data_IF_958686066103
#
_entry.id   IF_958686066103
#
_cell.length_a   1.000
_cell.length_b   1.000
_cell.length_c   1.000
_cell.angle_alpha   90.00
_cell.angle_beta   90.00
_cell.angle_gamma   90.00
#
_symmetry.space_group_name_H-M   'P 1'
#
loop_
_entity.id
_entity.type
_entity.pdbx_description
1 polymer ?
#
# COMPACT_ATOMS: atom_id res chain seq x y z
N UNK A 1 -45.63 82.28 -13.23
CA UNK A 1 -47.07 81.12 -12.91
C UNK A 1 -46.84 79.84 -13.16
N UNK A 2 -47.25 78.92 -11.94
CA UNK A 2 -47.51 77.82 -11.97
C UNK A 2 -47.01 76.74 -12.59
N UNK A 3 -46.26 75.89 -11.49
CA UNK A 3 -45.84 74.68 -11.87
C UNK A 3 -47.09 73.99 -12.80
N UNK A 4 -46.55 72.61 -13.49
CA UNK A 4 -47.30 71.58 -13.66
C UNK A 4 -46.51 70.37 -14.59
N UNK A 5 -46.21 69.26 -13.99
CA UNK A 5 -45.01 68.34 -14.53
C UNK A 5 -46.30 67.60 -16.16
N UNK A 6 -45.74 66.58 -16.50
CA UNK A 6 -45.92 65.64 -17.75
C UNK A 6 -44.64 64.70 -16.95
N UNK A 7 -45.26 63.30 -16.43
CA UNK A 7 -44.73 61.83 -16.05
C UNK A 7 -44.34 61.28 -17.52
N UNK A 8 -43.25 61.13 -17.74
CA UNK A 8 -42.61 60.32 -18.82
C UNK A 8 -41.88 58.72 -18.41
N UNK A 9 -42.89 57.71 -18.50
CA UNK A 9 -42.36 56.74 -17.92
C UNK A 9 -40.90 56.13 -18.44
N UNK A 10 -40.08 56.14 -17.78
CA UNK A 10 -38.87 55.30 -18.48
C UNK A 10 -38.75 54.16 -17.94
N UNK A 11 -38.97 52.71 -18.73
CA UNK A 11 -38.51 52.08 -18.39
C UNK A 11 -37.01 51.64 -18.33
N UNK A 12 -36.49 50.93 -17.15
CA UNK A 12 -35.19 51.40 -16.67
C UNK A 12 -35.05 49.38 -16.73
N UNK A 13 -34.11 48.64 -17.58
CA UNK A 13 -34.36 47.25 -17.73
C UNK A 13 -33.54 46.91 -16.34
N UNK A 14 -33.97 45.76 -16.25
CA UNK A 14 -33.90 45.04 -14.65
C UNK A 14 -32.72 44.30 -15.49
N UNK A 15 -31.64 44.52 -15.60
CA UNK A 15 -30.56 43.56 -15.66
C UNK A 15 -30.51 42.91 -14.11
N UNK A 16 -30.45 41.77 -14.18
CA UNK A 16 -30.27 40.90 -13.26
C UNK A 16 -29.08 40.32 -13.19
N UNK A 17 -27.94 41.28 -12.34
CA UNK A 17 -26.91 41.08 -11.79
C UNK A 17 -27.22 39.45 -10.67
N UNK A 18 -26.70 38.15 -11.33
CA UNK A 18 -26.54 37.12 -10.11
C UNK A 18 -25.44 37.53 -9.90
N UNK A 19 -25.15 37.92 -8.27
CA UNK A 19 -23.98 37.91 -7.11
C UNK A 19 -24.94 36.25 -7.08
N UNK A 20 -23.75 35.48 -7.60
CA UNK A 20 -22.98 34.26 -7.44
C UNK A 20 -22.51 34.22 -6.06
N UNK A 21 -23.06 34.21 -4.61
CA UNK A 21 -22.38 33.74 -3.12
C UNK A 21 -20.94 33.27 -3.37
N UNK A 22 -20.06 34.29 -3.08
CA UNK A 22 -18.76 33.50 -2.79
C UNK A 22 -19.34 32.82 -1.50
N UNK A 23 -19.88 31.74 -1.35
CA UNK A 23 -19.45 31.23 -0.68
C UNK A 23 -17.95 30.66 0.27
N UNK A 24 -17.79 31.35 0.85
CA UNK A 24 -16.16 31.02 1.59
C UNK A 24 -16.29 30.02 2.70
N UNK A 25 -16.41 28.91 1.95
CA UNK A 25 -15.50 27.92 2.31
C UNK A 25 -14.55 27.88 1.50
N UNK A 26 -13.28 29.02 2.34
CA UNK A 26 -11.57 28.71 2.58
C UNK A 26 -11.63 27.05 2.82
N UNK A 27 -11.58 26.53 1.64
CA UNK A 27 -11.23 25.35 1.61
C UNK A 27 -9.56 25.79 1.65
N UNK A 28 -9.03 25.33 2.87
CA UNK A 28 -7.38 25.38 2.44
C UNK A 28 -6.80 24.52 1.30
N UNK A 29 -6.58 25.13 0.07
CA UNK A 29 -5.97 24.83 -1.11
C UNK A 29 -4.63 25.09 -0.64
N UNK A 30 -4.32 24.28 0.44
CA UNK A 30 -2.89 24.22 0.34
C UNK A 30 -2.23 23.10 -0.05
N UNK A 31 -0.98 22.90 -0.62
CA UNK A 31 -0.47 21.59 -1.28
C UNK A 31 -0.26 20.37 -0.57
N UNK A 32 -0.85 19.92 -1.00
CA UNK A 32 -0.54 18.05 -0.44
C UNK A 32 0.42 17.40 -1.08
N UNK A 33 1.00 16.52 -0.24
CA UNK A 33 1.97 15.65 -0.58
C UNK A 33 0.61 14.16 -0.38
N UNK A 34 0.39 13.71 -1.30
CA UNK A 34 -0.65 12.68 -1.82
C UNK A 34 0.58 11.03 -2.18
N UNK A 35 0.13 9.90 -0.93
CA UNK A 35 0.59 8.78 -1.28
C UNK A 35 -0.80 7.57 -1.77
N UNK A 36 0.35 6.75 -2.90
CA UNK A 36 -1.20 6.13 -3.37
C UNK A 36 -0.22 5.37 -3.71
N UNK A 37 -0.65 3.88 -3.59
CA UNK A 37 0.11 2.52 -4.45
C UNK A 37 -0.58 2.26 -5.39
N UNK A 38 0.13 1.32 -6.47
CA UNK A 38 -0.34 0.62 -7.40
C UNK A 38 0.28 -0.82 -7.45
N UNK A 39 -0.56 -1.85 -8.45
CA UNK A 39 -0.48 -3.02 -7.91
C UNK A 39 0.52 -3.66 -9.63
N UNK A 40 1.21 -4.31 -9.93
CA UNK A 40 1.61 -4.04 -11.18
C UNK A 40 2.52 -5.65 -11.44
N UNK A 41 1.47 -6.36 -12.04
CA UNK A 41 1.78 -7.52 -12.66
C UNK A 41 3.18 -7.77 -13.52
N UNK A 42 3.02 -6.22 -14.34
CA UNK A 42 4.29 -6.66 -15.14
C UNK A 42 5.44 -5.85 -14.62
N UNK A 43 5.35 -5.07 -13.60
CA UNK A 43 6.97 -4.51 -12.88
C UNK A 43 7.90 -5.85 -12.46
N UNK A 44 9.22 -5.50 -12.75
CA UNK A 44 10.10 -6.61 -12.41
C UNK A 44 10.28 -7.13 -11.72
N UNK A 45 10.15 -8.28 -10.98
CA UNK A 45 10.12 -9.24 -10.24
C UNK A 45 11.89 -8.99 -9.72
N UNK A 46 12.06 -8.86 -8.75
CA UNK A 46 13.09 -8.55 -7.93
C UNK A 46 13.52 -9.52 -6.43
N UNK A 47 14.51 -9.60 -6.29
CA UNK A 47 14.88 -10.34 -5.10
C UNK A 47 15.39 -9.30 -3.62
N UNK A 48 15.92 -9.39 -2.47
CA UNK A 48 15.50 -8.74 -1.11
C UNK A 48 16.85 -7.80 -1.19
N UNK A 49 17.65 -8.04 -2.57
CA UNK A 49 18.57 -6.89 -2.74
C UNK A 49 18.47 -5.90 -3.93
N UNK A 50 17.64 -5.93 -4.64
CA UNK A 50 16.64 -4.82 -5.39
C UNK A 50 16.98 -5.73 -6.61
N UNK A 51 17.95 -6.59 -7.12
CA UNK A 51 18.59 -7.25 -8.41
C UNK A 51 17.10 -8.32 -9.32
N UNK A 52 17.29 -8.14 -10.39
CA UNK A 52 16.18 -9.18 -10.96
C UNK A 52 16.13 -10.56 -10.56
N UNK A 53 15.15 -11.33 -9.95
CA UNK A 53 15.19 -12.71 -10.07
C UNK A 53 14.16 -13.71 -10.78
N UNK A 54 14.62 -14.78 -11.09
CA UNK A 54 14.16 -15.82 -11.56
C UNK A 54 13.40 -16.95 -10.78
N UNK A 55 12.17 -17.01 -11.27
CA UNK A 55 11.87 -18.41 -10.23
C UNK A 55 12.57 -19.72 -9.99
N UNK A 56 13.11 -20.08 -9.60
CA UNK A 56 13.88 -21.62 -9.49
C UNK A 56 13.62 -22.93 -9.90
N UNK A 57 14.19 -23.45 -10.36
CA UNK A 57 13.98 -25.22 -10.70
C UNK A 57 13.00 -25.64 -9.60
N UNK A 58 11.94 -26.29 -10.66
CA UNK A 58 11.09 -27.08 -9.33
C UNK A 58 10.14 -26.18 -8.58
N UNK A 59 10.31 -24.79 -9.09
CA UNK A 59 9.42 -24.07 -8.16
C UNK A 59 8.25 -23.25 -9.25
N UNK A 60 6.85 -23.08 -8.95
CA UNK A 60 6.06 -22.42 -9.90
C UNK A 60 5.57 -21.36 -9.05
N UNK A 61 5.04 -20.10 -9.92
CA UNK A 61 4.64 -19.11 -9.38
C UNK A 61 3.25 -18.55 -10.27
N UNK A 62 2.58 -17.57 -9.31
CA UNK A 62 1.53 -16.72 -10.26
C UNK A 62 1.03 -15.49 -9.26
N UNK A 63 0.97 -14.36 -10.73
CA UNK A 63 0.60 -13.17 -10.08
C UNK A 63 -0.62 -12.87 -9.34
N UNK A 64 -0.64 -12.80 -8.29
CA UNK A 64 -1.86 -12.85 -7.75
C UNK A 64 -2.89 -11.43 -7.83
N UNK A 65 -4.07 -11.78 -7.84
CA UNK A 65 -5.01 -10.09 -8.11
C UNK A 65 -5.04 -9.56 -6.81
N UNK A 66 -4.36 -8.46 -7.11
CA UNK A 66 -4.37 -7.37 -5.36
C UNK A 66 -5.44 -6.49 -5.18
N UNK A 67 -6.26 -6.57 -4.20
CA UNK A 67 -7.26 -6.00 -3.63
C UNK A 67 -7.28 -4.46 -3.10
N UNK A 68 -6.14 -5.10 -2.24
CA UNK A 68 -5.90 -3.89 -1.15
C UNK A 68 -4.67 -4.38 -0.13
N UNK A 69 -4.31 -3.33 0.21
CA UNK A 69 -2.75 -2.71 1.10
C UNK A 69 -2.99 -2.24 2.17
N UNK A 70 -1.94 -2.19 3.27
CA UNK A 70 -1.70 -1.30 3.91
C UNK A 70 0.17 -1.10 4.35
N UNK A 71 -0.09 0.04 5.07
CA UNK A 71 1.77 0.11 5.91
C UNK A 71 1.16 0.64 7.01
N UNK A 72 2.65 0.35 7.90
CA UNK A 72 3.09 0.85 9.11
C UNK A 72 3.78 2.07 9.15
N UNK A 73 4.63 2.11 8.10
CA UNK A 73 5.53 3.12 8.49
C UNK A 73 5.79 4.11 6.78
N UNK A 74 6.19 5.44 6.38
CA UNK A 74 6.50 5.69 5.29
C UNK A 74 7.90 6.87 5.47
N UNK A 75 8.41 6.27 4.44
CA UNK A 75 9.49 7.41 5.19
C UNK A 75 10.20 7.84 3.71
N UNK A 76 10.65 9.00 3.19
CA UNK A 76 11.40 9.61 2.64
C UNK A 76 12.99 9.68 2.77
N UNK A 77 14.06 8.95 1.92
CA UNK A 77 15.36 9.25 2.24
C UNK A 77 16.13 9.95 1.36
N UNK A 78 16.97 10.82 1.55
CA UNK A 78 17.44 11.48 1.13
C UNK A 78 18.83 10.92 -0.18
N UNK A 79 19.28 9.81 0.35
CA UNK A 79 20.60 9.09 0.13
C UNK A 79 20.69 7.81 0.58
N UNK A 80 21.39 6.76 -0.14
CA UNK A 80 21.79 5.63 0.06
C UNK A 80 22.22 5.31 1.91
N UNK A 81 22.86 6.39 2.22
CA UNK A 81 23.74 6.10 3.58
C UNK A 81 23.10 6.68 4.99
N UNK A 82 21.43 7.16 4.17
CA UNK A 82 20.53 7.30 5.25
C UNK A 82 19.94 5.81 6.32
N UNK A 83 19.94 6.00 7.37
CA UNK A 83 19.89 4.95 8.34
C UNK A 83 18.34 5.13 7.97
N UNK A 84 17.60 3.89 8.68
CA UNK A 84 16.28 3.86 8.97
C UNK A 84 15.72 4.44 9.80
N UNK A 85 14.46 5.17 9.84
CA UNK A 85 14.21 6.47 11.29
C UNK A 85 14.93 7.75 10.95
N UNK A 86 16.10 7.93 10.31
CA UNK A 86 17.24 9.21 10.09
C UNK A 86 16.15 9.91 8.67
N UNK A 87 15.24 9.64 8.14
CA UNK A 87 14.89 9.98 6.79
C UNK A 87 13.99 11.38 7.23
N UNK A 88 12.92 11.17 6.06
CA UNK A 88 11.96 12.14 6.52
C UNK A 88 10.97 11.27 6.74
N UNK A 89 10.51 11.09 7.76
CA UNK A 89 9.27 9.68 8.05
C UNK A 89 8.51 11.23 8.57
N UNK A 90 6.92 10.04 7.49
CA UNK A 90 6.07 10.98 7.19
C UNK A 90 4.53 9.75 7.86
N UNK A 91 4.65 9.05 8.21
CA UNK A 91 3.68 7.73 8.60
C UNK A 91 4.25 7.11 9.19
N UNK A 92 3.47 6.78 10.53
CA UNK A 92 3.81 5.75 11.45
C UNK A 92 2.54 4.65 11.95
N UNK A 93 2.03 4.10 11.80
CA UNK A 93 0.73 3.35 12.11
C UNK A 93 0.52 3.78 13.66
N UNK A 94 -0.54 3.34 14.31
CA UNK A 94 -0.87 3.08 15.99
C UNK A 94 -0.36 1.44 16.11
N UNK A 95 0.26 1.76 16.98
CA UNK A 95 0.65 0.50 18.01
C UNK A 95 0.03 0.24 19.39
N UNK A 96 -0.09 -1.07 20.05
CA UNK A 96 -0.71 -1.56 20.90
C UNK A 96 0.29 -2.45 21.97
N UNK A 97 -0.05 -2.55 22.86
CA UNK A 97 0.11 -3.39 24.22
C UNK A 97 -0.89 -4.34 24.26
N UNK A 98 -1.87 -4.25 23.68
CA UNK A 98 -2.64 -5.40 24.21
C UNK A 98 -2.47 -6.41 23.99
N UNK A 99 -1.48 -7.26 23.41
CA UNK A 99 -1.18 -8.05 22.91
C UNK A 99 0.12 -8.53 23.78
N UNK A 100 0.42 -8.11 24.45
CA UNK A 100 1.69 -8.14 25.63
C UNK A 100 2.91 -7.26 24.99
N UNK A 101 3.72 -7.91 23.97
CA UNK A 101 5.10 -6.81 23.41
C UNK A 101 3.99 -5.96 22.56
N UNK A 102 4.94 -4.63 22.29
CA UNK A 102 4.74 -3.89 20.63
C UNK A 102 3.92 -4.11 19.88
N UNK A 103 3.19 -3.86 19.41
CA UNK A 103 2.59 -4.25 17.86
C UNK A 103 1.95 -3.50 17.35
N UNK A 104 1.40 -3.51 15.94
CA UNK A 104 1.11 -3.23 15.33
C UNK A 104 -0.73 -3.02 15.43
N UNK A 105 -1.45 -1.80 15.74
CA UNK A 105 -3.15 -1.83 16.01
C UNK A 105 -3.57 -2.03 14.79
N UNK A 106 -3.82 -3.12 14.00
CA UNK A 106 -4.77 -3.70 12.75
C UNK A 106 -6.01 -3.00 13.21
N UNK A 107 -6.88 -2.90 13.75
CA UNK A 107 -8.06 -1.88 14.10
C UNK A 107 -7.94 -0.93 13.68
N UNK A 108 -6.31 0.02 13.28
CA UNK A 108 -6.89 0.97 13.46
C UNK A 108 -5.82 1.35 11.83
N UNK A 109 -5.42 0.07 10.87
CA UNK A 109 -5.11 -0.06 9.72
C UNK A 109 -5.75 0.42 8.71
N UNK A 110 -5.17 1.97 8.49
CA UNK A 110 -5.55 2.52 6.75
C UNK A 110 -5.38 1.39 5.48
N UNK A 111 -7.02 0.59 5.14
CA UNK A 111 -6.23 -0.18 4.00
C UNK A 111 -6.87 0.82 2.80
N UNK A 112 -6.10 0.24 1.96
CA UNK A 112 -6.32 1.23 0.65
C UNK A 112 -6.32 0.31 -0.82
N UNK A 113 -7.14 0.24 -1.69
CA UNK A 113 -7.45 -0.26 -2.81
C UNK A 113 -6.27 0.61 -3.90
N UNK A 114 -6.25 -0.23 -5.08
CA UNK A 114 -5.37 0.17 -6.48
C UNK A 114 -5.67 1.55 -6.23
N UNK A 115 -4.76 2.52 -6.73
CA UNK A 115 -4.73 4.53 -6.39
C UNK A 115 -5.50 5.51 -5.55
N UNK A 116 -6.22 4.56 -4.31
CA UNK A 116 -6.43 5.04 -3.76
C UNK A 116 -5.49 5.89 -2.88
N UNK A 117 -6.30 7.25 -2.41
CA UNK A 117 -5.06 8.08 -1.15
C UNK A 117 -5.29 7.04 -0.09
N UNK A 118 -3.42 7.07 -0.27
CA UNK A 118 -3.22 6.27 1.73
C UNK A 118 -2.91 7.33 2.19
N UNK A 119 -2.20 7.99 2.65
CA UNK A 119 -1.73 9.29 2.73
C UNK A 119 -1.92 10.89 2.10
N UNK A 120 -2.08 11.80 2.91
CA UNK A 120 -2.28 13.21 2.28
C UNK A 120 -1.58 14.17 3.67
N UNK A 121 -0.96 15.05 3.03
CA UNK A 121 -0.20 15.74 4.38
C UNK A 121 0.38 17.13 3.46
N UNK A 122 -0.05 17.87 4.49
CA UNK A 122 0.17 19.70 3.81
C UNK A 122 1.91 19.68 3.60
N UNK A 123 2.22 20.07 2.28
CA UNK A 123 3.34 20.01 2.16
C UNK A 123 4.45 20.92 2.97
N UNK A 124 4.15 21.48 3.25
CA UNK A 124 4.51 22.63 4.41
C UNK A 124 5.28 21.82 5.66
N UNK A 125 4.45 20.90 6.34
CA UNK A 125 4.78 20.26 7.16
C UNK A 125 5.98 19.01 6.65
N UNK A 126 6.06 18.99 4.99
CA UNK A 126 7.18 17.52 4.97
C UNK A 126 8.58 18.74 4.48
N UNK A 127 9.65 18.19 5.73
CA UNK A 127 10.53 18.69 5.47
C UNK A 127 11.22 19.31 4.00
N UNK A 128 12.21 20.12 3.91
CA UNK A 128 12.76 20.27 2.73
C UNK A 128 13.90 19.29 2.36
N UNK A 129 14.01 19.36 0.97
CA UNK A 129 14.92 18.53 0.99
C UNK A 129 15.00 17.63 -0.38
N UNK A 130 16.09 16.63 -1.03
CA UNK A 130 16.10 16.16 -2.31
C UNK A 130 16.33 14.51 -1.70
N UNK A 131 15.11 14.07 -2.22
CA UNK A 131 15.41 12.45 -1.54
C UNK A 131 15.06 11.72 -2.83
N UNK A 132 16.20 10.60 -2.48
CA UNK A 132 16.43 9.66 -3.94
C UNK A 132 16.01 8.35 -3.67
N UNK A 133 15.08 8.26 -2.14
CA UNK A 133 14.78 6.75 -1.69
C UNK A 133 13.10 6.94 -1.11
N UNK A 134 12.22 6.16 -1.52
CA UNK A 134 11.25 5.84 -0.64
C UNK A 134 11.39 4.80 0.36
N UNK A 135 11.19 4.39 1.31
CA UNK A 135 11.09 3.00 2.59
C UNK A 135 9.63 3.34 3.07
N UNK A 136 8.93 1.98 2.52
CA UNK A 136 7.55 1.74 3.09
C UNK A 136 7.75 0.61 3.90
N UNK A 137 7.06 0.49 5.08
CA UNK A 137 6.97 -1.36 6.33
C UNK A 137 5.59 -1.23 5.67
N UNK A 138 5.22 -2.53 5.10
CA UNK A 138 3.84 -2.89 4.17
C UNK A 138 3.46 -3.71 5.64
N UNK A 139 2.19 -3.69 6.02
CA UNK A 139 1.67 -4.28 7.08
C UNK A 139 0.65 -5.13 6.81
N UNK A 140 -0.03 -5.04 5.87
CA UNK A 140 -1.06 -5.88 5.38
C UNK A 140 -1.31 -6.57 3.60
N UNK A 141 -1.75 -7.62 3.12
CA UNK A 141 -1.91 -7.58 2.16
C UNK A 141 -3.23 -8.47 1.52
N UNK A 142 -3.99 -8.22 0.87
CA UNK A 142 -5.19 -8.86 0.22
C UNK A 142 -5.36 -9.39 -1.36
N UNK A 143 -5.45 -10.37 -1.87
CA UNK A 143 -4.97 -10.98 -3.19
C UNK A 143 -5.90 -12.00 -3.15
N UNK A 144 -6.14 -12.31 -4.14
CA UNK A 144 -7.02 -13.11 -5.12
C UNK A 144 -5.71 -14.69 -5.78
N UNK A 145 -5.77 -15.39 -5.54
CA UNK A 145 -4.97 -16.75 -6.44
C UNK A 145 -6.15 -17.40 -6.91
N UNK A 146 -5.19 -18.24 -7.65
CA UNK A 146 -5.84 -19.48 -8.28
C UNK A 146 -5.32 -20.66 -7.65
N UNK A 147 -6.08 -22.10 -7.45
CA UNK A 147 -5.96 -23.01 -6.25
C UNK A 147 -6.51 -24.36 -7.57
N UNK A 148 -5.62 -25.06 -7.80
CA UNK A 148 -6.21 -26.39 -8.17
C UNK A 148 -6.55 -27.71 -7.30
N UNK A 149 -7.27 -28.38 -7.21
CA UNK A 149 -7.53 -29.18 -5.66
C UNK A 149 -8.61 -30.41 -6.85
N UNK A 150 -8.01 -31.35 -6.92
CA UNK A 150 -8.99 -32.56 -7.58
C UNK A 150 -9.21 -32.16 -9.01
N UNK A 151 -8.92 -31.73 -10.03
CA UNK A 151 -8.97 -31.10 -10.93
C UNK A 151 -9.76 -29.65 -11.40
N UNK A 152 -10.44 -29.19 -10.44
CA UNK A 152 -10.89 -28.18 -10.15
C UNK A 152 -10.46 -27.15 -9.84
N UNK A 153 -10.78 -25.83 -10.30
CA UNK A 153 -10.01 -24.93 -10.44
C UNK A 153 -11.03 -23.84 -9.51
N UNK A 154 -10.46 -23.53 -8.01
CA UNK A 154 -11.04 -22.64 -7.16
C UNK A 154 -10.09 -21.12 -7.60
N UNK A 155 -11.01 -19.99 -6.70
CA UNK A 155 -10.12 -19.10 -6.80
C UNK A 155 -10.39 -18.82 -4.78
N UNK A 156 -9.44 -18.17 -4.77
CA UNK A 156 -9.72 -18.07 -3.12
C UNK A 156 -8.88 -16.85 -2.73
N UNK A 157 -9.18 -16.09 -1.90
CA UNK A 157 -8.51 -14.92 -1.44
C UNK A 157 -7.61 -14.95 -0.09
N UNK A 158 -6.85 -14.77 -0.18
CA UNK A 158 -5.53 -14.45 0.88
C UNK A 158 -5.33 -13.21 1.37
N UNK A 159 -5.91 -13.25 2.95
CA UNK A 159 -4.74 -12.16 3.90
C UNK A 159 -3.88 -12.72 4.39
N UNK A 160 -2.60 -11.57 4.07
CA UNK A 160 -0.93 -11.48 4.45
C UNK A 160 -0.82 -10.44 5.59
N UNK A 161 -0.92 -10.96 6.92
CA UNK A 161 -0.38 -9.92 7.40
C UNK A 161 1.58 -9.64 8.23
N UNK A 162 1.81 -8.73 7.35
CA UNK A 162 3.56 -8.97 7.06
C UNK A 162 4.27 -8.06 7.49
N UNK A 163 3.73 -6.84 8.43
CA UNK A 163 4.14 -6.32 9.73
C UNK A 163 4.73 -7.11 10.57
N UNK A 164 6.32 -6.31 10.95
CA UNK A 164 6.98 -6.99 12.24
C UNK A 164 5.74 -7.72 13.17
N UNK A 165 5.26 -7.19 13.90
CA UNK A 165 4.16 -7.95 14.97
C UNK A 165 2.68 -7.14 15.33
N UNK A 166 1.80 -7.68 14.59
CA UNK A 166 0.48 -6.94 14.43
C UNK A 166 -0.52 -7.85 15.61
N UNK A 167 -0.98 -6.86 16.54
CA UNK A 167 -1.73 -7.22 16.73
C UNK A 167 -3.28 -7.51 16.17
N UNK A 168 -3.93 -8.70 16.28
CA UNK A 168 -5.18 -8.76 15.27
C UNK A 168 -6.28 -9.27 16.47
N UNK A 169 -7.27 -8.30 16.37
CA UNK A 169 -8.82 -8.86 17.15
C UNK A 169 -9.43 -10.05 15.89
N UNK A 170 -10.18 -9.39 15.54
CA UNK A 170 -10.34 -10.29 14.07
C UNK A 170 -10.41 -9.82 12.58
N UNK A 171 -10.49 -10.69 11.92
CA UNK A 171 -10.43 -10.38 10.38
C UNK A 171 -11.81 -11.11 9.83
N UNK A 172 -11.74 -11.31 8.10
CA UNK A 172 -13.20 -11.43 7.82
C UNK A 172 -12.48 -12.07 6.25
N UNK A 173 -12.73 -12.84 5.13
CA UNK A 173 -12.60 -13.49 4.09
C UNK A 173 -13.99 -14.18 4.02
N UNK A 174 -14.93 -13.36 3.05
CA UNK A 174 -15.97 -13.25 3.05
C UNK A 174 -17.23 -13.33 4.07
N UNK A 175 -17.74 -15.09 4.27
CA UNK A 175 -18.51 -14.71 5.34
C UNK A 175 -17.83 -15.82 6.48
N UNK A 176 -15.95 -15.98 6.45
CA UNK A 176 -15.55 -16.69 6.71
C UNK A 176 -14.74 -15.92 8.11
N UNK A 177 -15.04 -15.62 9.41
CA UNK A 177 -14.55 -14.97 10.11
C UNK A 177 -13.24 -15.68 11.36
N UNK A 178 -11.99 -14.99 11.42
CA UNK A 178 -11.14 -15.25 12.22
C UNK A 178 -10.99 -14.61 13.16
N UNK A 179 -10.99 -14.90 14.15
CA UNK A 179 -10.85 -14.65 15.70
C UNK A 179 -9.70 -14.65 16.32
N UNK A 180 -8.49 -14.03 16.33
CA UNK A 180 -7.16 -14.05 16.63
C UNK A 180 -6.59 -13.74 17.80
N UNK A 181 -7.45 -12.58 18.49
CA UNK A 181 -7.15 -11.63 19.76
C UNK A 181 -5.99 -12.08 20.01
N UNK A 182 -4.74 -11.71 19.57
CA UNK A 182 -2.76 -12.00 19.77
C UNK A 182 -2.33 -11.11 18.82
N UNK A 183 -1.16 -11.26 19.55
CA UNK A 183 0.00 -10.48 18.48
C UNK A 183 -0.07 -11.85 17.23
N UNK A 184 0.56 -11.34 16.39
CA UNK A 184 0.93 -12.32 15.39
C UNK A 184 2.66 -11.31 14.56
N UNK A 185 3.40 -12.49 14.45
CA UNK A 185 4.60 -11.91 13.97
C UNK A 185 4.67 -11.94 12.31
N UNK A 186 5.51 -11.39 11.87
CA UNK A 186 5.21 -11.32 10.37
C UNK A 186 5.22 -12.67 9.23
N UNK A 187 4.20 -13.31 8.33
CA UNK A 187 3.52 -13.61 7.82
C UNK A 187 2.50 -14.66 8.46
N UNK A 188 1.58 -14.33 9.58
CA UNK A 188 0.28 -14.64 9.63
C UNK A 188 -0.32 -14.44 8.04
N UNK A 189 -1.55 -15.22 8.15
CA UNK A 189 -1.93 -15.62 7.05
C UNK A 189 -3.48 -16.32 6.88
N UNK A 190 -4.40 -15.93 6.13
CA UNK A 190 -5.53 -16.34 5.93
C UNK A 190 -5.54 -16.86 4.97
N UNK A 191 -6.45 -18.06 4.38
CA UNK A 191 -6.98 -18.60 3.13
C UNK A 191 -8.55 -18.49 3.11
N UNK A 192 -9.40 -18.26 2.37
CA UNK A 192 -10.61 -18.54 2.10
C UNK A 192 -11.02 -18.66 0.30
N UNK A 193 -11.87 -20.12 0.18
CA UNK A 193 -11.83 -20.19 -0.89
C UNK A 193 -13.59 -19.70 -1.70
N UNK A 194 -13.35 -19.21 -2.66
CA UNK A 194 -14.44 -18.18 -3.48
C UNK A 194 -15.54 -19.30 -3.37
N UNK A 195 -16.95 -18.99 -3.41
CA UNK A 195 -18.10 -19.68 -3.73
C UNK A 195 -18.22 -21.11 -2.89
N UNK A 196 -17.25 -21.59 -1.97
CA UNK A 196 -16.95 -22.67 -1.21
C UNK A 196 -16.64 -22.50 0.39
N UNK A 197 -17.51 -23.44 1.07
CA UNK A 197 -17.40 -23.25 2.88
C UNK A 197 -15.80 -23.93 2.93
N UNK A 198 -14.70 -23.57 2.67
CA UNK A 198 -13.37 -23.66 2.81
C UNK A 198 -12.90 -22.70 3.24
N UNK A 199 -12.19 -22.69 4.29
CA UNK A 199 -11.13 -21.61 4.97
C UNK A 199 -10.49 -21.96 6.31
N UNK A 200 -8.93 -21.14 5.69
CA UNK A 200 -7.88 -22.03 7.11
C UNK A 200 -6.88 -20.45 7.26
N UNK A 201 -5.88 -20.52 7.96
CA UNK A 201 -4.80 -20.14 8.69
C UNK A 201 -3.91 -20.31 8.74
N UNK A 202 -2.62 -19.84 8.79
CA UNK A 202 -1.63 -20.27 9.08
C UNK A 202 -0.62 -19.01 9.76
N UNK A 203 1.17 -19.65 9.77
CA UNK A 203 1.96 -19.04 10.11
C UNK A 203 3.08 -19.23 8.70
N UNK A 204 3.46 -17.80 7.96
CA UNK A 204 4.79 -18.41 7.56
C UNK A 204 6.14 -18.51 8.27
N UNK A 205 7.29 -19.00 8.12
CA UNK A 205 8.45 -19.44 8.62
C UNK A 205 9.39 -18.10 8.55
N UNK A 206 9.75 -17.62 9.79
CA UNK A 206 10.42 -16.19 10.07
C UNK A 206 11.78 -16.26 8.43
N UNK A 207 11.47 -15.20 8.17
CA UNK A 207 12.37 -14.58 6.98
C UNK A 207 12.46 -15.04 5.55
N UNK A 208 10.79 -16.49 5.55
CA UNK A 208 10.31 -16.38 4.57
C UNK A 208 9.87 -15.46 2.83
N UNK A 209 9.50 -14.26 3.73
CA UNK A 209 8.79 -12.77 3.01
C UNK A 209 10.21 -12.40 2.49
N UNK A 210 10.03 -12.46 0.87
CA UNK A 210 11.26 -10.87 0.42
C UNK A 210 10.55 -9.89 0.53
N UNK A 211 11.33 -9.04 0.92
CA UNK A 211 11.61 -7.61 1.05
C UNK A 211 12.74 -6.93 0.10
N UNK A 212 12.25 -6.09 -0.78
CA UNK A 212 13.33 -5.44 -1.51
C UNK A 212 14.67 -4.68 -0.63
N UNK A 213 15.17 -4.53 -0.87
CA UNK A 213 16.12 -3.36 -0.12
C UNK A 213 17.01 -3.07 -1.30
N UNK A 214 17.23 -1.93 -2.50
CA UNK A 214 18.64 -1.86 -3.47
C UNK A 214 19.69 -1.23 -2.22
N UNK A 215 19.81 -0.63 -1.45
CA UNK A 215 20.18 -0.17 -0.71
C UNK A 215 20.67 -1.06 1.21
N UNK A 216 20.86 -2.22 0.46
CA UNK A 216 20.96 -2.82 2.07
C UNK A 216 22.08 -2.98 2.64
N UNK A 217 23.11 -2.94 1.83
CA UNK A 217 24.50 -2.34 2.23
C UNK A 217 24.91 -1.50 2.54
N UNK A 218 24.29 -0.33 2.67
CA UNK A 218 24.31 0.97 3.24
C UNK A 218 23.32 1.39 3.97
N UNK A 219 22.17 0.72 3.91
CA UNK A 219 21.23 1.36 4.90
C UNK A 219 20.11 0.03 4.85
N UNK A 220 20.64 -0.88 6.01
CA UNK A 220 19.98 -2.67 5.95
C UNK A 220 18.67 -1.84 6.74
N UNK A 221 17.93 -3.67 6.63
CA UNK A 221 16.37 -3.05 7.16
C UNK A 221 16.12 -3.92 8.24
N UNK A 222 15.61 -4.04 9.52
CA UNK A 222 15.67 -5.37 10.90
C UNK A 222 14.85 -5.90 9.70
N UNK A 223 15.64 -7.14 10.16
CA UNK A 223 14.28 -8.22 9.68
C UNK A 223 13.01 -8.70 10.01
N UNK A 224 12.34 -8.82 9.47
CA UNK A 224 10.86 -9.30 10.07
C UNK A 224 10.06 -7.44 9.58
N UNK A 225 10.95 -6.50 9.34
CA UNK A 225 10.14 -5.30 9.37
C UNK A 225 9.25 -5.00 8.03
N UNK A 226 9.30 -5.80 6.98
CA UNK A 226 8.56 -5.50 5.68
C UNK A 226 9.31 -4.53 5.15
N UNK A 227 10.28 -4.16 5.48
CA UNK A 227 10.70 -2.08 4.97
C UNK A 227 11.03 -2.65 3.52
N UNK A 228 10.12 -2.35 2.70
CA UNK A 228 10.61 -2.07 1.11
C UNK A 228 11.25 -0.65 0.75
N UNK A 229 12.36 -0.78 -0.04
CA UNK A 229 12.84 0.41 -0.47
C UNK A 229 12.83 0.35 -2.22
N UNK A 230 12.68 1.66 -2.67
CA UNK A 230 12.71 2.08 -3.82
C UNK A 230 13.33 2.90 -4.25
N UNK A 231 13.48 3.52 -5.23
CA UNK A 231 14.62 4.51 -5.86
C UNK A 231 13.93 5.31 -6.88
N UNK A 232 13.56 6.39 -6.51
CA UNK A 232 13.11 7.55 -7.52
C UNK A 232 13.80 7.62 -9.20
N UNK A 233 13.26 7.48 -10.14
CA UNK A 233 13.97 7.66 -11.45
C UNK A 233 14.50 9.01 -11.67
N UNK A 234 13.87 9.97 -10.94
CA UNK A 234 14.81 11.18 -10.62
C UNK A 234 14.66 11.53 -9.13
N UNK A 235 15.51 12.65 -8.59
CA UNK A 235 15.14 12.76 -6.90
C UNK A 235 13.77 13.50 -6.28
N UNK A 236 12.62 13.50 -6.05
CA UNK A 236 11.85 14.13 -5.57
C UNK A 236 12.50 15.11 -4.49
N UNK A 237 12.07 16.40 -5.38
CA UNK A 237 12.93 17.78 -4.33
C UNK A 237 11.62 18.65 -3.64
N UNK A 238 11.17 18.27 -2.71
CA UNK A 238 10.61 18.89 -1.66
C UNK A 238 11.43 20.76 -1.61
N UNK A 239 11.07 22.05 -1.82
CA UNK A 239 11.40 23.54 -1.62
C UNK A 239 10.39 24.08 -0.32
N UNK A 240 9.37 23.54 0.03
CA UNK A 240 8.54 24.54 0.95
C UNK A 240 7.61 25.49 -0.21
N UNK A 241 8.05 25.75 -1.65
CA UNK A 241 7.25 26.85 -2.17
C UNK A 241 6.13 25.77 -3.62
N UNK A 242 6.26 24.82 -3.21
CA UNK A 242 4.81 24.15 -3.91
C UNK A 242 3.48 24.59 -3.98
N UNK A 243 2.89 25.25 -4.86
CA UNK A 243 1.58 25.58 -5.08
C UNK A 243 0.63 24.51 -5.28
N UNK A 244 1.06 23.09 -6.06
CA UNK A 244 0.16 22.04 -6.27
C UNK A 244 0.81 20.94 -5.65
N UNK A 245 -0.35 20.30 -5.28
CA UNK A 245 0.06 18.96 -4.79
C UNK A 245 1.17 17.72 -5.52
N UNK A 246 1.55 17.29 -4.89
CA UNK A 246 2.75 16.11 -5.71
C UNK A 246 1.98 15.10 -5.06
N UNK A 247 1.89 14.38 -5.74
CA UNK A 247 1.44 12.94 -5.99
C UNK A 247 2.63 12.06 -5.91
N UNK A 248 3.08 11.15 -5.12
CA UNK A 248 3.86 9.95 -4.58
C UNK A 248 3.46 8.61 -5.63
N UNK A 249 3.22 7.82 -6.59
CA UNK A 249 3.17 6.68 -6.68
C UNK A 249 3.53 5.55 -6.37
N UNK A 250 3.56 4.56 -5.64
CA UNK A 250 4.04 3.69 -5.52
C UNK A 250 3.94 2.20 -6.06
N UNK A 251 4.09 2.04 -6.65
CA UNK A 251 4.24 1.02 -7.28
C UNK A 251 4.89 -0.31 -7.52
N UNK A 252 3.97 -1.33 -6.94
CA UNK A 252 4.79 -2.47 -5.71
C UNK A 252 4.24 -3.63 -7.26
N UNK A 253 5.48 -4.39 -7.22
CA UNK A 253 5.55 -5.42 -8.15
C UNK A 253 4.91 -6.55 -7.24
N UNK A 254 3.80 -7.06 -8.60
CA UNK A 254 2.91 -8.34 -8.18
C UNK A 254 3.59 -9.38 -9.15
N UNK A 255 4.45 -9.56 -9.85
CA UNK A 255 4.94 -10.10 -10.62
C UNK A 255 5.63 -11.76 -10.32
N UNK A 256 4.58 -12.84 -10.43
CA UNK A 256 4.95 -14.22 -9.51
C UNK A 256 5.33 -13.64 -8.18
N UNK A 257 4.69 -12.57 -7.46
CA UNK A 257 4.97 -12.26 -6.32
C UNK A 257 4.64 -13.52 -5.25
N UNK A 258 3.57 -14.39 -5.92
CA UNK A 258 3.38 -15.65 -4.85
C UNK A 258 3.82 -17.42 -5.28
N UNK A 259 4.75 -17.84 -4.86
CA UNK A 259 5.21 -18.62 -5.06
C UNK A 259 5.54 -20.22 -4.44
N UNK A 260 5.38 -20.87 -4.90
CA UNK A 260 5.29 -22.57 -4.40
C UNK A 260 6.39 -23.77 -4.89
N UNK A 261 6.73 -24.53 -3.92
CA UNK A 261 7.18 -25.79 -4.58
C UNK A 261 6.52 -26.92 -5.08
N UNK A 262 6.94 -26.96 -6.37
CA UNK A 262 6.11 -28.05 -7.22
C UNK A 262 6.27 -29.44 -6.58
N UNK A 263 5.18 -30.48 -6.40
CA UNK A 263 5.16 -31.77 -6.26
C UNK A 263 4.43 -32.25 -8.13
N UNK A 264 3.56 -31.18 -8.38
CA UNK A 264 2.86 -32.05 -9.89
C UNK A 264 3.79 -30.52 -10.68
N UNK A 265 4.59 -31.08 -11.48
CA UNK A 265 5.00 -29.80 -12.78
C UNK A 265 4.23 -29.44 -13.62
N UNK A 266 3.34 -28.47 -13.37
CA UNK A 266 2.04 -28.31 -14.12
C UNK A 266 2.05 -26.51 -14.21
N UNK A 267 2.79 -25.84 -13.48
CA UNK A 267 2.82 -24.60 -12.96
C UNK A 267 1.37 -24.17 -12.45
N UNK A 268 0.40 -25.10 -11.51
CA UNK A 268 -0.79 -24.64 -11.11
C UNK A 268 -0.18 -24.76 -9.62
N UNK A 269 -1.15 -23.87 -8.28
CA UNK A 269 -0.82 -24.44 -6.98
C UNK A 269 -1.88 -25.10 -6.75
N UNK A 270 -1.49 -26.68 -6.37
CA UNK A 270 -2.14 -27.70 -5.65
C UNK A 270 -1.27 -28.06 -4.01
N UNK A 271 -2.27 -27.81 -3.15
CA UNK A 271 -1.68 -27.54 -1.75
C UNK A 271 -1.75 -28.60 -1.55
N UNK A 272 -3.35 -29.96 -1.92
CA UNK A 272 -3.57 -31.04 -1.29
C UNK A 272 -2.28 -31.80 -2.01
N UNK A 273 -1.70 -31.74 -3.03
CA UNK A 273 -0.98 -32.92 -3.18
C UNK A 273 0.52 -32.32 -2.66
N UNK A 274 0.39 -31.99 -1.75
CA UNK A 274 1.52 -31.27 -0.39
C UNK A 274 2.54 -29.97 -1.01
N UNK A 275 2.09 -29.58 -1.86
CA UNK A 275 2.48 -28.26 -2.22
C UNK A 275 3.05 -27.15 -1.22
N UNK A 276 4.13 -26.73 -0.92
CA UNK A 276 4.51 -25.66 -0.26
C UNK A 276 4.60 -24.17 -0.59
N UNK A 277 3.93 -23.40 0.15
CA UNK A 277 4.40 -21.81 -0.66
C UNK A 277 5.58 -21.08 0.18
N UNK A 278 6.48 -21.07 -0.68
CA UNK A 278 8.13 -20.33 -0.59
C UNK A 278 8.05 -19.26 0.02
N UNK A 279 7.12 -18.50 -1.19
CA UNK A 279 6.89 -16.49 -0.38
C UNK A 279 5.52 -15.62 -1.35
N UNK A 280 5.67 -14.88 -0.41
CA UNK A 280 4.14 -14.22 -0.41
C UNK A 280 4.61 -12.72 -0.46
N UNK A 281 5.64 -12.40 -0.42
CA UNK A 281 6.01 -10.86 -0.71
C UNK A 281 6.18 -10.45 -1.66
N UNK A 282 5.77 -8.94 -1.64
CA UNK A 282 5.86 -8.14 -3.14
C UNK A 282 7.52 -8.04 -3.66
N UNK A 283 7.30 -8.23 -4.99
CA UNK A 283 8.84 -8.29 -5.48
C UNK A 283 9.55 -6.85 -5.70
N UNK A 284 9.02 -5.67 -5.56
CA UNK A 284 9.69 -4.58 -5.85
C UNK A 284 8.77 -3.38 -5.71
N UNK A 285 9.29 -2.23 -5.90
CA UNK A 285 8.86 -1.11 -5.29
C UNK A 285 9.87 -0.03 -6.23
N UNK A 286 8.63 0.50 -7.24
CA UNK A 286 8.99 1.48 -8.34
C UNK A 286 8.32 2.81 -8.40
N UNK A 287 9.00 3.84 -7.42
CA UNK A 287 8.25 4.61 -7.11
C UNK A 287 8.24 6.21 -8.47
N UNK A 288 7.27 7.07 -8.39
CA UNK A 288 7.08 7.83 -8.97
C UNK A 288 6.46 8.96 -8.80
N UNK A 289 6.55 10.43 -9.00
CA UNK A 289 5.57 11.55 -8.63
C UNK A 289 5.23 12.13 -10.21
N UNK A 290 4.49 13.27 -9.63
CA UNK A 290 3.88 14.24 -10.21
C UNK A 290 3.47 15.05 -9.63
#
# INVERSE_FOLDING_TARGET
MKKYLPIFILALGISFFSCSDKDDNLVNDEPQLIIKFEFNPNQQRLDNLGQPATIPSGHAAQSPIFNSISAHYFELSPNAYTQLGDGTVLYHAPETLTGGDLAIDFSQATVVSNGETFLSIPLKEVNQGSYQYVRVSLSYQNYDISILNNNINYTATLESFVGYNTYITTHQIENNIFNVNANRLQGYWALGLHNYPYATSGQAPEGSTTVPNPIATTSAIPQGSCVVTGKFPTNLVITGSETKDIIITLSLSTNNSFEWEEVNRDGKYEPAAGENVIDMGIRGLEPSYK
#
